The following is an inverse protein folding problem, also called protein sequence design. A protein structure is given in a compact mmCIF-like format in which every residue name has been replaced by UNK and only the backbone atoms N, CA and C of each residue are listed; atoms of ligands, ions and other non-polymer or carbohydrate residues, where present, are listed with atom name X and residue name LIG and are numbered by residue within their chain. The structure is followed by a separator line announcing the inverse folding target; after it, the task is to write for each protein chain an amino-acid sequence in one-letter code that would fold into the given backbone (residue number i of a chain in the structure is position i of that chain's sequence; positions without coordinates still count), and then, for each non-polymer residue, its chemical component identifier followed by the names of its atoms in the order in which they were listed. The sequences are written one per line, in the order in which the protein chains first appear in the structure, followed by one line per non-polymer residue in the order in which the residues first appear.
data_IF_052125096622
#
_entry.id   IF_052125096622
#
_cell.length_a   1.000
_cell.length_b   1.000
_cell.length_c   1.000
_cell.angle_alpha   90.00
_cell.angle_beta   90.00
_cell.angle_gamma   90.00
#
_symmetry.space_group_name_H-M   'P 1'
#
loop_
_entity.id
_entity.type
_entity.pdbx_description
1 polymer ?
#
# COMPACT_ATOMS: atom_id res chain seq x y z
N UNK A 1 0.65 28.83 118.44
CA UNK A 1 0.73 27.46 117.53
C UNK A 1 -0.11 27.25 116.86
N UNK A 2 -1.36 28.37 116.68
CA UNK A 2 -2.52 27.95 115.33
C UNK A 2 -2.64 29.36 114.06
N UNK A 3 -1.57 30.19 114.53
CA UNK A 3 -1.52 31.32 112.97
C UNK A 3 -0.55 29.84 112.34
N UNK A 4 0.54 29.16 112.74
CA UNK A 4 1.74 28.64 111.89
C UNK A 4 1.12 27.71 111.05
N UNK A 5 -0.23 27.26 111.56
CA UNK A 5 -0.17 25.86 110.71
C UNK A 5 -1.52 26.71 109.53
N UNK A 6 -2.13 27.85 109.91
CA UNK A 6 -2.95 28.49 108.68
C UNK A 6 -2.60 28.84 107.76
N UNK A 7 -1.01 29.71 108.46
CA UNK A 7 0.05 29.86 106.98
C UNK A 7 0.54 28.62 106.39
N UNK A 8 0.54 27.26 106.39
CA UNK A 8 0.90 26.27 106.07
C UNK A 8 0.03 25.77 105.19
N UNK A 9 -1.57 25.82 105.55
CA UNK A 9 -2.43 25.70 104.29
C UNK A 9 -2.64 26.21 103.94
N UNK A 10 -2.27 27.61 103.85
CA UNK A 10 -2.35 28.57 102.86
C UNK A 10 -1.71 28.55 101.44
N UNK A 11 -0.21 28.31 101.85
CA UNK A 11 0.69 27.76 100.86
C UNK A 11 0.30 26.49 100.09
N UNK A 12 0.22 25.88 100.79
CA UNK A 12 -0.20 24.15 99.87
C UNK A 12 -1.47 24.43 98.69
N UNK A 13 -2.41 25.25 99.46
CA UNK A 13 -3.50 25.49 98.04
C UNK A 13 -3.21 25.92 96.87
N UNK A 14 -2.06 27.28 97.20
CA UNK A 14 -1.88 27.71 96.17
C UNK A 14 -1.00 27.04 95.23
N UNK A 15 0.38 25.93 95.95
CA UNK A 15 0.62 25.20 95.47
C UNK A 15 -0.45 23.85 94.53
N UNK A 16 -1.34 24.08 94.94
CA UNK A 16 -2.36 22.62 93.77
C UNK A 16 -3.15 23.70 92.98
N UNK A 17 -3.44 24.93 93.24
CA UNK A 17 -4.02 26.03 92.30
C UNK A 17 -3.06 26.30 91.44
N UNK A 18 -1.80 26.18 91.17
CA UNK A 18 -1.11 26.43 90.19
C UNK A 18 -0.66 25.32 89.82
N UNK A 19 -0.43 23.98 90.35
CA UNK A 19 -0.74 23.14 89.71
C UNK A 19 -1.53 22.42 88.37
N UNK A 20 -2.74 22.92 89.24
CA UNK A 20 -3.99 22.87 88.12
C UNK A 20 -4.20 23.69 87.00
N UNK A 21 -3.72 25.01 86.98
CA UNK A 21 -3.84 26.25 86.01
C UNK A 21 -2.72 25.67 84.80
N UNK A 22 -1.92 25.07 85.28
CA UNK A 22 -0.54 24.37 84.85
C UNK A 22 -0.97 23.68 83.75
N UNK A 23 -1.52 22.78 84.49
CA UNK A 23 -2.39 21.50 83.60
C UNK A 23 -3.28 21.65 82.69
N UNK A 24 -4.23 22.60 83.40
CA UNK A 24 -5.11 23.17 81.81
C UNK A 24 -4.70 23.95 81.02
N UNK A 25 -3.34 24.96 81.39
CA UNK A 25 -2.86 25.67 79.80
C UNK A 25 -2.28 24.52 79.26
N UNK A 26 -1.35 23.60 79.46
CA UNK A 26 -0.58 22.38 78.82
C UNK A 26 -1.81 21.53 77.88
N UNK A 27 -3.06 21.47 78.46
CA UNK A 27 -4.02 20.16 77.36
C UNK A 27 -4.35 21.47 76.49
N UNK A 28 -4.86 22.99 77.23
CA UNK A 28 -5.57 23.71 76.30
C UNK A 28 -4.26 23.55 74.84
N UNK A 29 -3.17 24.29 75.46
CA UNK A 29 -2.24 24.43 74.27
C UNK A 29 -1.71 23.40 73.37
N UNK A 30 -1.92 22.27 73.93
CA UNK A 30 -1.25 20.97 73.39
C UNK A 30 -2.38 20.45 72.33
N UNK A 31 -4.19 20.58 72.82
CA UNK A 31 -4.85 20.87 72.05
C UNK A 31 -5.27 22.19 70.59
N UNK A 32 -4.75 23.10 71.11
CA UNK A 32 -4.80 24.35 70.09
C UNK A 32 -3.62 23.99 69.10
N UNK A 33 -2.83 23.84 69.16
CA UNK A 33 -1.31 23.36 68.65
C UNK A 33 -1.60 22.21 67.67
N UNK A 34 -2.27 21.35 68.69
CA UNK A 34 -3.00 20.04 67.37
C UNK A 34 -3.69 20.78 66.48
N UNK A 35 -4.91 21.52 66.88
CA UNK A 35 -5.96 21.48 65.86
C UNK A 35 -5.42 21.95 64.86
N UNK A 36 -4.07 23.43 64.84
CA UNK A 36 -4.01 24.22 64.31
C UNK A 36 -2.70 23.51 62.78
N UNK A 37 -2.15 22.50 63.70
CA UNK A 37 -0.82 21.84 62.64
C UNK A 37 -1.57 20.71 62.40
N UNK A 38 -3.23 20.12 62.18
CA UNK A 38 -3.82 18.90 61.56
C UNK A 38 -4.75 19.69 60.94
N UNK A 39 -5.12 21.46 60.98
CA UNK A 39 -5.86 21.52 59.61
C UNK A 39 -4.82 22.77 58.92
N UNK A 40 -3.65 22.39 59.18
CA UNK A 40 -2.80 23.20 58.19
C UNK A 40 -2.07 21.48 57.50
N UNK A 41 -1.74 20.84 57.36
CA UNK A 41 -1.73 19.82 57.33
C UNK A 41 -2.73 19.16 56.16
N UNK A 42 -3.98 19.03 56.96
CA UNK A 42 -5.04 18.45 55.81
C UNK A 42 -5.06 19.40 54.58
N UNK A 43 -5.23 20.79 54.55
CA UNK A 43 -5.00 21.39 54.01
C UNK A 43 -3.92 21.11 52.87
N UNK A 44 -2.36 20.80 53.08
CA UNK A 44 -1.14 20.85 52.51
C UNK A 44 -1.38 19.63 51.74
N UNK A 45 -2.35 18.65 52.24
CA UNK A 45 -2.48 16.98 52.14
C UNK A 45 -3.46 17.72 51.17
N UNK A 46 -4.96 18.20 50.89
CA UNK A 46 -6.02 18.40 50.03
C UNK A 46 -5.26 19.13 48.53
N UNK A 47 -4.62 20.20 49.15
CA UNK A 47 -3.61 21.09 47.75
C UNK A 47 -3.00 20.49 47.39
N UNK A 48 -1.99 19.27 47.48
CA UNK A 48 -1.55 18.26 47.21
C UNK A 48 -2.15 17.38 45.70
N UNK A 49 -3.34 16.67 46.74
CA UNK A 49 -4.16 15.87 46.05
C UNK A 49 -4.89 16.68 44.83
N UNK A 50 -5.69 17.77 44.76
CA UNK A 50 -6.14 18.48 44.16
C UNK A 50 -4.46 18.90 42.59
N UNK A 51 -3.77 18.92 42.81
CA UNK A 51 -2.53 19.50 42.50
C UNK A 51 -2.25 17.72 41.12
N UNK A 52 -1.94 16.80 42.02
CA UNK A 52 -1.93 15.50 41.23
C UNK A 52 -2.88 14.74 40.18
N UNK A 53 -4.25 15.30 40.79
CA UNK A 53 -5.32 15.61 40.57
C UNK A 53 -5.49 16.14 38.92
N UNK A 54 -5.41 17.58 39.08
CA UNK A 54 -4.93 18.44 37.96
C UNK A 54 -3.86 17.60 37.06
N UNK A 55 -2.95 17.24 37.21
CA UNK A 55 -1.61 17.34 36.35
C UNK A 55 -2.18 15.60 35.81
N UNK A 56 -2.69 14.92 36.29
CA UNK A 56 -3.63 13.58 35.74
C UNK A 56 -4.02 13.48 35.03
N UNK A 57 -5.49 14.71 35.00
CA UNK A 57 -6.24 14.94 34.12
C UNK A 57 -5.33 15.27 32.57
N UNK A 58 -4.50 16.32 32.87
CA UNK A 58 -3.44 16.86 31.56
C UNK A 58 -3.83 15.87 31.04
N UNK A 59 -2.76 15.07 31.52
CA UNK A 59 -1.76 14.17 31.02
C UNK A 59 -2.73 13.41 30.12
N UNK A 60 -3.91 12.67 30.78
CA UNK A 60 -4.61 11.85 30.15
C UNK A 60 -5.07 12.64 29.07
N UNK A 61 -5.59 14.10 29.18
CA UNK A 61 -5.95 15.00 27.77
C UNK A 61 -5.14 14.91 26.86
N UNK A 62 -3.96 15.02 26.90
CA UNK A 62 -2.89 15.03 26.16
C UNK A 62 -2.44 14.12 25.40
N UNK A 63 -2.70 12.61 26.05
CA UNK A 63 -2.76 11.40 25.82
C UNK A 63 -3.64 11.04 24.75
N UNK A 64 -4.99 11.21 25.04
CA UNK A 64 -6.23 10.77 23.93
C UNK A 64 -5.97 12.30 23.06
N UNK A 65 -5.49 13.14 22.85
CA UNK A 65 -5.63 13.95 21.89
C UNK A 65 -4.07 13.52 20.79
N UNK A 66 -3.07 12.83 21.28
CA UNK A 66 -2.34 12.14 20.80
C UNK A 66 -2.46 10.83 20.44
N UNK A 67 -3.64 10.13 20.75
CA UNK A 67 -4.22 9.34 19.75
C UNK A 67 -4.81 8.89 19.38
N UNK A 68 -5.83 10.25 19.27
CA UNK A 68 -6.66 10.45 18.06
C UNK A 68 -6.20 10.99 17.05
N UNK A 69 -4.88 11.92 17.21
CA UNK A 69 -3.74 12.77 16.26
C UNK A 69 -3.23 11.33 15.60
N UNK A 70 -2.75 10.14 15.83
CA UNK A 70 -1.64 9.21 15.79
C UNK A 70 -2.82 7.99 14.69
N UNK A 71 -4.04 8.14 15.11
CA UNK A 71 -5.46 7.14 14.69
C UNK A 71 -5.68 8.19 13.26
N UNK A 72 -6.16 9.53 13.09
CA UNK A 72 -6.09 10.46 12.27
C UNK A 72 -5.16 10.13 11.31
N UNK A 73 -3.71 10.30 11.15
CA UNK A 73 -2.63 9.90 10.79
C UNK A 73 -2.71 9.12 9.92
N UNK A 74 -3.03 7.53 10.77
CA UNK A 74 -2.82 6.24 10.36
C UNK A 74 -3.96 5.92 9.13
N UNK A 75 -5.13 6.54 9.17
CA UNK A 75 -6.20 6.79 8.56
C UNK A 75 -5.91 7.65 7.21
N UNK A 76 -5.04 8.03 7.35
CA UNK A 76 -5.34 9.41 5.92
C UNK A 76 -4.29 8.89 5.10
N UNK A 77 -2.96 7.93 6.18
CA UNK A 77 -1.99 7.66 4.84
C UNK A 77 -2.25 5.92 4.46
N UNK A 78 -3.20 5.23 5.31
CA UNK A 78 -4.13 3.87 4.90
C UNK A 78 -5.04 4.40 3.32
N UNK A 79 -5.43 5.41 3.47
CA UNK A 79 -6.59 5.71 2.32
C UNK A 79 -5.82 6.32 1.29
N UNK A 80 -4.23 7.11 1.35
CA UNK A 80 -3.76 7.23 0.53
C UNK A 80 -3.11 6.04 -0.56
N UNK A 81 -2.24 5.03 0.52
CA UNK A 81 -1.92 3.79 0.04
C UNK A 81 -2.50 2.87 -0.48
N UNK A 82 -3.80 3.33 0.12
CA UNK A 82 -5.51 2.40 -1.37
C UNK A 82 -5.63 2.98 -2.41
N UNK A 83 -5.38 4.62 -2.14
CA UNK A 83 -5.80 5.20 -3.75
C UNK A 83 -4.58 4.88 -4.60
N UNK A 84 -3.15 4.84 -3.87
CA UNK A 84 -2.23 4.47 -4.83
C UNK A 84 -2.18 3.38 -5.46
N UNK A 85 -2.72 2.02 -4.59
CA UNK A 85 -2.95 0.90 -5.25
C UNK A 85 -3.58 0.84 -6.20
N UNK A 86 -4.69 1.27 -5.74
CA UNK A 86 -5.83 1.05 -6.95
C UNK A 86 -5.65 1.59 -8.15
N UNK A 87 -5.30 3.37 -8.45
CA UNK A 87 -4.59 3.90 -9.40
C UNK A 87 -3.88 2.82 -9.91
N UNK A 88 -2.45 2.38 -9.51
CA UNK A 88 -1.78 1.73 -10.70
C UNK A 88 -2.29 0.56 -10.60
N UNK A 89 -3.22 -0.19 -10.08
CA UNK A 89 -3.87 -1.59 -10.50
C UNK A 89 -4.67 -1.14 -11.49
N UNK A 90 -5.08 0.06 -12.12
CA UNK A 90 -6.30 0.48 -12.90
C UNK A 90 -5.09 0.91 -14.08
N UNK A 91 -3.99 1.39 -13.68
CA UNK A 91 -2.87 1.56 -14.95
C UNK A 91 -2.49 0.43 -15.57
N UNK A 92 -1.90 -0.67 -14.63
CA UNK A 92 -1.76 -2.04 -15.33
C UNK A 92 -2.31 -2.63 -16.31
N UNK A 93 -3.89 -2.73 -16.03
CA UNK A 93 -5.00 -3.31 -16.16
C UNK A 93 -4.95 -2.47 -17.52
N UNK A 94 -5.39 -1.62 -17.81
CA UNK A 94 -5.33 -0.57 -19.24
C UNK A 94 -4.08 -0.96 -19.76
N UNK A 95 -2.98 -1.00 -19.67
CA UNK A 95 -1.91 -1.19 -19.78
C UNK A 95 -1.69 -2.63 -20.85
N UNK A 96 -1.71 -3.57 -20.07
CA UNK A 96 -2.26 -4.78 -20.49
C UNK A 96 -3.35 -5.17 -21.86
N UNK A 97 -4.76 -4.42 -21.35
CA UNK A 97 -5.44 -4.42 -21.96
C UNK A 97 -5.36 -3.97 -23.53
N UNK A 98 -4.58 -2.64 -23.44
CA UNK A 98 -3.85 -2.40 -24.77
C UNK A 98 -3.48 -2.86 -25.35
N UNK A 99 -1.94 -3.40 -24.79
CA UNK A 99 -1.21 -3.95 -25.59
C UNK A 99 -1.59 -5.20 -26.13
N UNK A 100 -2.87 -6.29 -25.46
CA UNK A 100 -3.33 -6.86 -26.11
C UNK A 100 -4.09 -6.88 -27.13
N UNK A 101 -4.86 -5.66 -27.25
CA UNK A 101 -5.85 -5.24 -28.43
C UNK A 101 -4.85 -5.15 -29.40
N UNK A 102 -3.46 -3.97 -29.46
CA UNK A 102 -2.44 -3.71 -30.55
C UNK A 102 -1.86 -5.30 -31.05
N UNK A 103 -2.13 -5.90 -30.10
CA UNK A 103 -1.12 -7.75 -30.24
C UNK A 103 -1.99 -8.25 -31.52
N UNK A 104 -3.37 -8.30 -30.88
CA UNK A 104 -4.66 -8.98 -31.92
C UNK A 104 -4.83 -8.11 -33.49
N UNK A 105 -5.01 -6.81 -33.46
CA UNK A 105 -4.50 -6.02 -34.06
C UNK A 105 -3.81 -6.15 -35.49
N UNK A 106 -2.55 -6.62 -34.93
CA UNK A 106 -1.04 -6.91 -35.73
C UNK A 106 -1.59 -7.79 -36.09
N UNK A 107 -1.58 -9.22 -35.35
CA UNK A 107 -1.65 -10.63 -35.61
C UNK A 107 -3.22 -10.64 -36.84
N UNK A 108 -4.05 -9.66 -36.92
CA UNK A 108 -5.14 -9.91 -37.70
C UNK A 108 -4.81 -8.96 -39.03
N UNK A 109 -3.62 -8.09 -39.28
CA UNK A 109 -3.51 -7.46 -40.43
C UNK A 109 -2.43 -8.51 -41.02
N UNK A 110 -1.80 -8.86 -40.45
CA UNK A 110 -0.53 -9.72 -41.09
C UNK A 110 -1.31 -10.64 -41.51
N UNK A 111 -1.97 -11.62 -40.83
CA UNK A 111 -2.64 -12.42 -41.45
C UNK A 111 -3.68 -12.25 -42.62
N UNK A 112 -4.37 -11.25 -42.50
CA UNK A 112 -4.74 -10.63 -44.23
C UNK A 112 -3.41 -10.43 -44.94
N UNK A 113 -2.76 -9.74 -44.92
CA UNK A 113 -1.52 -9.73 -45.52
C UNK A 113 -1.02 -11.05 -46.18
N UNK A 114 -0.60 -12.29 -44.91
CA UNK A 114 -0.04 -13.59 -45.57
C UNK A 114 -1.13 -14.42 -45.59
N UNK A 115 -2.41 -14.10 -46.14
CA UNK A 115 -3.13 -15.35 -46.55
C UNK A 115 -2.55 -15.69 -48.27
N UNK A 116 -2.92 -17.04 -48.93
CA UNK A 116 -2.12 -17.27 -49.79
C UNK A 116 -3.34 -17.28 -50.74
N UNK A 117 -4.54 -16.78 -50.86
CA UNK A 117 -5.19 -16.07 -51.88
C UNK A 117 -6.02 -14.79 -51.95
N UNK A 118 -4.65 -14.09 -51.77
CA UNK A 118 -4.88 -12.55 -51.83
C UNK A 118 -4.41 -12.35 -53.14
N UNK A 119 -5.40 -11.12 -53.70
CA UNK A 119 -5.11 -10.57 -55.58
C UNK A 119 -3.92 -9.64 -55.28
N UNK A 120 -2.94 -10.30 -55.91
CA UNK A 120 -1.44 -9.11 -55.60
C UNK A 120 -1.88 -7.90 -55.83
N UNK A 121 -3.05 -6.95 -56.63
CA UNK A 121 -3.40 -5.79 -56.26
C UNK A 121 -3.73 -5.37 -55.23
N UNK A 122 -4.27 -5.96 -54.34
CA UNK A 122 -4.15 -5.45 -52.87
C UNK A 122 -3.03 -5.61 -51.94
N UNK A 123 -1.61 -6.35 -52.13
CA UNK A 123 -0.58 -6.54 -51.52
C UNK A 123 -0.41 -4.81 -50.95
N UNK A 124 0.11 -3.82 -51.85
CA UNK A 124 0.50 -2.91 -51.52
C UNK A 124 -0.42 -2.34 -50.52
N UNK A 125 -1.81 -2.54 -49.98
CA UNK A 125 -2.83 -1.88 -49.28
C UNK A 125 -2.61 -3.03 -48.24
N UNK A 126 -2.34 -4.70 -47.95
CA UNK A 126 -2.55 -4.93 -46.50
C UNK A 126 -0.94 -4.87 -46.22
N UNK A 127 -0.01 -4.61 -47.25
CA UNK A 127 1.45 -4.39 -46.69
C UNK A 127 1.61 -3.07 -45.37
N UNK A 128 0.82 -1.85 -46.22
CA UNK A 128 0.78 -0.62 -45.47
C UNK A 128 -0.18 -0.84 -43.94
N UNK A 129 -1.42 -1.32 -44.21
CA UNK A 129 -2.13 -1.71 -43.11
C UNK A 129 -1.42 -2.52 -41.97
N UNK A 130 -0.38 -3.63 -42.33
CA UNK A 130 0.53 -4.08 -41.51
C UNK A 130 1.11 -3.62 -41.05
N UNK A 131 2.43 -2.59 -41.47
CA UNK A 131 2.93 -1.96 -41.10
C UNK A 131 2.73 -0.71 -40.23
N UNK A 132 1.51 -0.01 -40.18
CA UNK A 132 0.47 0.82 -39.38
C UNK A 132 0.14 -0.09 -38.43
N UNK A 133 -0.34 -1.50 -38.37
CA UNK A 133 -0.41 -2.26 -37.14
C UNK A 133 0.85 -2.22 -36.09
N UNK A 134 1.81 -2.47 -37.11
CA UNK A 134 2.74 -2.61 -36.39
C UNK A 134 3.98 -2.04 -35.60
N UNK A 135 3.49 -0.23 -36.18
CA UNK A 135 3.65 1.05 -35.69
C UNK A 135 2.86 1.58 -34.41
N UNK A 136 1.61 1.14 -34.81
CA UNK A 136 0.61 1.36 -33.34
C UNK A 136 0.64 0.24 -32.55
N UNK A 137 1.12 -0.56 -32.65
CA UNK A 137 1.72 -1.62 -31.12
C UNK A 137 2.79 -1.46 -30.52
N UNK A 138 3.82 -0.80 -31.69
CA UNK A 138 5.17 -0.52 -31.05
C UNK A 138 5.04 0.70 -30.28
N UNK A 139 4.28 1.95 -30.62
CA UNK A 139 3.81 3.11 -30.13
C UNK A 139 3.20 2.90 -28.93
N UNK A 140 2.42 2.25 -28.69
CA UNK A 140 1.39 1.30 -27.33
C UNK A 140 2.16 1.08 -26.15
N UNK A 141 3.22 -0.23 -26.45
CA UNK A 141 3.85 -0.74 -25.52
C UNK A 141 5.13 0.06 -25.22
N UNK A 142 5.61 0.31 -25.89
CA UNK A 142 7.13 1.06 -25.56
C UNK A 142 6.92 1.46 -24.09
N UNK A 143 6.19 3.01 -24.33
CA UNK A 143 5.57 3.81 -22.97
C UNK A 143 4.99 2.70 -21.92
N UNK A 144 4.20 1.86 -22.07
CA UNK A 144 3.23 1.00 -21.18
C UNK A 144 4.17 -0.47 -20.50
N UNK A 145 5.60 -0.44 -20.81
CA UNK A 145 6.29 -1.65 -20.99
C UNK A 145 6.13 -1.55 -19.17
N UNK A 146 6.82 -0.72 -18.20
CA UNK A 146 6.46 -0.78 -17.20
C UNK A 146 5.62 -1.38 -16.62
N UNK A 147 4.53 -1.30 -17.11
CA UNK A 147 2.69 -1.84 -16.49
C UNK A 147 3.04 -3.09 -16.40
N UNK A 148 3.86 -3.87 -17.45
CA UNK A 148 3.43 -5.38 -17.49
C UNK A 148 4.79 -6.31 -17.18
N UNK A 149 4.09 -7.22 -16.87
CA UNK A 149 5.30 -8.32 -15.99
C UNK A 149 6.52 -8.04 -16.63
N UNK A 150 7.17 -8.28 -16.34
CA UNK A 150 8.69 -8.33 -17.05
C UNK A 150 8.37 -9.62 -17.56
N UNK A 151 8.43 -10.98 -17.17
CA UNK A 151 8.76 -11.94 -17.98
C UNK A 151 7.44 -11.97 -19.35
N UNK A 152 6.48 -10.97 -19.28
CA UNK A 152 5.28 -11.58 -20.35
C UNK A 152 5.91 -10.18 -21.40
N UNK A 153 6.73 -9.07 -21.00
CA UNK A 153 7.48 -8.06 -21.99
C UNK A 153 8.33 -8.18 -22.79
N UNK A 154 8.95 -8.95 -22.13
CA UNK A 154 10.19 -10.03 -22.66
C UNK A 154 9.93 -11.11 -24.34
N UNK A 155 8.64 -11.99 -23.88
CA UNK A 155 7.96 -12.41 -24.23
C UNK A 155 7.33 -11.26 -26.10
N UNK A 156 6.76 -10.31 -25.31
CA UNK A 156 5.72 -9.06 -26.54
C UNK A 156 7.59 -8.91 -27.15
N UNK A 157 8.51 -8.29 -26.73
CA UNK A 157 9.44 -7.61 -27.26
C UNK A 157 10.10 -8.77 -28.43
N UNK A 158 9.96 -10.15 -28.00
CA UNK A 158 10.69 -11.12 -28.80
C UNK A 158 9.43 -11.10 -29.90
N UNK A 159 8.51 -11.47 -29.52
CA UNK A 159 7.69 -11.34 -30.33
C UNK A 159 7.16 -10.44 -31.45
N UNK A 160 7.37 -9.27 -31.11
CA UNK A 160 7.68 -8.13 -31.79
C UNK A 160 8.95 -8.12 -33.35
N UNK A 161 9.97 -8.67 -32.28
CA UNK A 161 11.26 -8.53 -33.30
C UNK A 161 10.72 -9.64 -34.38
N UNK A 162 9.93 -10.94 -33.77
CA UNK A 162 10.41 -12.13 -34.54
C UNK A 162 8.95 -11.62 -35.91
N UNK A 163 8.25 -11.41 -35.28
CA UNK A 163 6.83 -10.31 -36.48
C UNK A 163 7.72 -9.60 -37.54
N UNK A 164 8.50 -8.77 -36.91
CA UNK A 164 9.26 -7.56 -37.77
C UNK A 164 9.72 -8.85 -39.11
N UNK A 165 11.14 -9.43 -38.79
CA UNK A 165 11.21 -10.47 -39.41
C UNK A 165 10.81 -11.34 -39.95
N UNK A 166 9.72 -12.12 -40.03
CA UNK A 166 8.97 -12.68 -40.82
C UNK A 166 8.14 -11.59 -42.34
N UNK A 167 7.61 -10.41 -41.46
CA UNK A 167 7.40 -9.57 -42.50
C UNK A 167 8.05 -9.30 -43.44
N UNK A 168 9.82 -8.82 -43.38
CA UNK A 168 11.15 -8.45 -44.40
C UNK A 168 10.94 -9.76 -45.09
N UNK A 169 10.96 -11.46 -44.52
CA UNK A 169 11.25 -12.14 -44.85
C UNK A 169 10.26 -12.68 -46.17
N UNK A 170 8.82 -12.41 -45.50
CA UNK A 170 7.62 -12.61 -46.57
C UNK A 170 7.74 -11.26 -47.61
N UNK A 171 8.16 -10.28 -47.60
CA UNK A 171 8.49 -9.47 -48.20
C UNK A 171 8.73 -9.86 -49.61
N UNK A 172 10.33 -10.60 -49.19
CA UNK A 172 11.36 -10.67 -49.81
C UNK A 172 11.01 -11.73 -51.00
N UNK A 173 10.43 -12.48 -50.26
CA UNK A 173 10.54 -14.35 -51.36
C UNK A 173 8.92 -14.33 -51.91
N UNK A 174 8.14 -13.47 -51.44
CA UNK A 174 6.74 -13.73 -51.72
C UNK A 174 5.83 -12.44 -52.29
N UNK A 175 6.18 -11.41 -51.84
CA UNK A 175 5.85 -10.12 -52.46
C UNK A 175 6.60 -9.76 -53.72
N UNK A 176 7.55 -9.59 -53.64
CA UNK A 176 8.39 -8.96 -54.57
C UNK A 176 9.08 -10.82 -55.34
N UNK A 177 9.39 -11.28 -55.49
CA UNK A 177 10.48 -12.34 -55.87
C UNK A 177 9.26 -13.61 -56.58
N UNK A 178 8.34 -13.40 -57.34
CA UNK A 178 7.33 -14.41 -57.81
C UNK A 178 8.57 -15.35 -58.81
N UNK A 179 9.16 -16.34 -58.80
CA UNK A 179 9.64 -17.15 -59.75
C UNK A 179 9.55 -18.40 -59.67
N UNK A 180 9.06 -18.73 -58.30
CA UNK A 180 8.99 -20.06 -57.92
C UNK A 180 7.66 -20.46 -57.44
N UNK A 181 7.11 -21.35 -57.45
CA UNK A 181 5.79 -21.70 -56.91
C UNK A 181 6.43 -22.76 -55.77
N UNK A 182 7.37 -23.25 -55.88
CA UNK A 182 7.32 -24.55 -54.41
C UNK A 182 8.15 -23.93 -53.21
N UNK A 183 9.06 -22.51 -53.54
CA UNK A 183 9.18 -22.05 -52.54
C UNK A 183 8.37 -20.87 -51.70
N UNK A 184 7.53 -20.58 -52.72
CA UNK A 184 6.49 -19.46 -52.31
C UNK A 184 5.60 -19.99 -51.08
N UNK A 185 5.53 -21.80 -51.41
CA UNK A 185 4.39 -21.76 -50.21
C UNK A 185 4.78 -22.48 -49.36
N UNK A 186 6.50 -23.27 -49.23
CA UNK A 186 7.30 -23.05 -48.26
C UNK A 186 7.60 -22.13 -46.65
N UNK A 187 7.57 -20.63 -47.91
CA UNK A 187 8.18 -19.89 -47.20
C UNK A 187 6.64 -19.37 -46.63
N UNK A 188 5.49 -19.39 -47.34
CA UNK A 188 4.18 -18.94 -46.65
C UNK A 188 4.04 -19.81 -45.44
N UNK A 189 3.72 -21.26 -45.72
CA UNK A 189 3.72 -21.98 -44.27
C UNK A 189 4.79 -21.93 -42.85
N UNK A 190 5.64 -21.65 -43.12
CA UNK A 190 6.57 -21.26 -42.52
C UNK A 190 6.91 -20.02 -41.38
N UNK A 191 5.91 -19.01 -42.46
CA UNK A 191 5.40 -17.33 -41.60
C UNK A 191 4.14 -17.52 -41.13
N UNK A 192 3.26 -18.34 -41.87
CA UNK A 192 2.03 -18.92 -40.73
C UNK A 192 2.07 -19.51 -39.67
N UNK A 193 2.67 -20.08 -39.60
CA UNK A 193 2.93 -21.36 -38.34
C UNK A 193 3.55 -20.46 -37.16
N UNK A 194 5.09 -19.60 -37.65
CA UNK A 194 5.94 -18.70 -36.59
C UNK A 194 4.51 -18.31 -36.08
N UNK A 195 4.20 -17.65 -36.95
CA UNK A 195 3.10 -16.14 -36.22
C UNK A 195 2.13 -16.72 -35.46
N UNK A 196 1.26 -17.92 -35.90
CA UNK A 196 0.44 -18.45 -35.37
C UNK A 196 0.05 -19.28 -34.14
N UNK A 197 1.30 -19.69 -33.83
CA UNK A 197 1.68 -21.05 -32.81
C UNK A 197 2.44 -19.75 -31.70
N UNK A 198 3.13 -18.88 -32.12
CA UNK A 198 4.24 -18.35 -31.12
C UNK A 198 3.04 -17.35 -30.34
N UNK A 199 2.15 -16.56 -31.18
CA UNK A 199 1.13 -15.62 -30.38
C UNK A 199 0.17 -16.49 -29.88
N UNK A 200 -0.15 -17.63 -29.88
CA UNK A 200 -1.52 -17.85 -28.86
C UNK A 200 -0.75 -18.40 -27.24
N UNK A 201 0.55 -18.42 -26.95
CA UNK A 201 1.06 -18.51 -25.89
C UNK A 201 1.30 -17.43 -25.24
N UNK A 202 1.58 -16.29 -25.75
CA UNK A 202 1.70 -15.04 -25.48
C UNK A 202 0.28 -14.12 -25.10
N UNK A 203 -0.73 -14.28 -25.87
CA UNK A 203 -1.94 -13.87 -26.17
C UNK A 203 -2.77 -14.58 -24.79
N UNK A 204 -2.31 -15.73 -24.52
CA UNK A 204 -2.91 -16.39 -22.99
C UNK A 204 -1.66 -16.25 -21.77
N UNK A 205 -0.54 -16.25 -21.98
CA UNK A 205 -0.06 -15.63 -20.69
C UNK A 205 -0.68 -13.91 -20.53
N UNK A 206 -0.46 -13.00 -21.63
CA UNK A 206 -0.98 -11.26 -21.00
C UNK A 206 -2.63 -11.88 -20.71
N UNK A 207 -3.59 -12.61 -21.19
CA UNK A 207 -4.82 -12.77 -20.33
C UNK A 207 -5.06 -13.27 -18.94
N UNK A 208 -3.90 -14.42 -18.68
CA UNK A 208 -3.65 -14.72 -17.24
C UNK A 208 -3.09 -13.38 -16.19
N UNK A 209 -2.17 -12.34 -16.75
CA UNK A 209 -1.59 -11.69 -16.47
C UNK A 209 -2.86 -10.66 -15.56
N UNK A 210 -3.71 -10.22 -16.82
CA UNK A 210 -4.87 -9.47 -16.81
C UNK A 210 -5.86 -9.80 -15.81
N UNK A 211 -6.33 -11.29 -15.24
CA UNK A 211 -7.11 -11.96 -14.40
C UNK A 211 -6.26 -12.08 -13.24
N UNK A 212 -5.28 -12.41 -13.12
CA UNK A 212 -4.46 -12.34 -11.78
C UNK A 212 -4.71 -10.80 -11.07
N UNK A 213 -4.24 -9.93 -11.98
CA UNK A 213 -4.55 -8.55 -11.69
C UNK A 213 -6.19 -8.37 -11.52
N UNK A 214 -7.33 -9.10 -11.96
CA UNK A 214 -8.38 -8.28 -10.92
C UNK A 214 -8.45 -9.57 -9.90
N UNK A 215 -7.84 -10.36 -9.28
CA UNK A 215 -7.73 -11.38 -8.18
C UNK A 215 -8.69 -12.63 -8.73
N UNK A 216 -8.68 -13.00 -10.29
CA UNK A 216 -8.60 -14.64 -11.01
C UNK A 216 -7.52 -15.35 -9.97
N UNK A 217 -7.72 -15.97 -9.40
CA UNK A 217 -7.17 -17.26 -8.46
C UNK A 217 -6.89 -18.16 -9.49
N UNK A 218 -6.59 -18.12 -10.91
CA UNK A 218 -6.17 -18.78 -11.70
C UNK A 218 -4.52 -19.83 -11.55
N UNK A 219 -4.82 -20.38 -10.72
CA UNK A 219 -3.44 -21.38 -10.52
C UNK A 219 -2.05 -21.38 -11.72
N UNK A 220 -0.99 -20.67 -11.81
CA UNK A 220 -0.41 -20.63 -12.80
C UNK A 220 -0.27 -22.22 -13.33
N UNK A 221 -0.54 -22.04 -14.80
CA UNK A 221 -0.51 -22.75 -15.76
C UNK A 221 1.05 -23.83 -15.61
N UNK A 222 0.76 -24.95 -14.99
CA UNK A 222 1.74 -26.02 -14.72
C UNK A 222 2.92 -25.73 -15.52
N UNK A 223 3.90 -25.67 -15.10
CA UNK A 223 5.49 -25.67 -16.67
C UNK A 223 4.80 -26.85 -17.40
N UNK A 224 4.60 -26.17 -18.84
CA UNK A 224 4.69 -27.65 -19.51
C UNK A 224 5.80 -28.92 -19.34
N UNK A 225 5.74 -29.76 -18.73
CA UNK A 225 6.18 -30.65 -18.47
C UNK A 225 6.91 -30.97 -19.59
N UNK A 226 8.36 -30.48 -19.91
CA UNK A 226 9.16 -30.86 -20.86
C UNK A 226 9.44 -32.38 -21.24
N UNK A 227 8.19 -33.16 -21.42
CA UNK A 227 8.44 -34.37 -21.56
C UNK A 227 9.29 -34.94 -23.15
N UNK A 228 10.54 -34.71 -23.26
CA UNK A 228 11.54 -35.53 -23.79
C UNK A 228 10.68 -36.67 -24.89
#
# INVERSE_FOLDING_TARGET
MRVFIDAIIGSSICLAVIAFVAYFFRDWFLNHLKRSLDHDFNEKIAAQQNVFDRHLAEMRIKHEIELERLRSDLRVDAFRNETRFSRLHADRAQAIADVYAGLRGLRGAFGDYAVATVDPADWPRLREATIDAFKRVTATFYPKEIYIPASTADKVHEYLRETHLNFVAFRQQVDTERRDEHRYFKAWQDVAENMVGKSKRLFEDLRDDFRRLLGDDVPPAAPADETK
#
